data_IF_827816801356
#
_entry.id   IF_827816801356
#
_cell.length_a   1.000
_cell.length_b   1.000
_cell.length_c   1.000
_cell.angle_alpha   90.00
_cell.angle_beta   90.00
_cell.angle_gamma   90.00
#
_symmetry.space_group_name_H-M   'P 1'
#
loop_
_entity.id
_entity.type
_entity.pdbx_description
1 polymer ?
#
# COMPACT_ATOMS: atom_id res chain seq x y z
N UNK A 1 -10.08 -21.80 27.34
CA UNK A 1 -10.03 -22.06 25.43
C UNK A 1 -10.31 -20.90 25.07
N UNK A 2 -9.86 -19.73 24.79
CA UNK A 2 -10.15 -18.92 23.91
C UNK A 2 -10.38 -18.86 22.78
N UNK A 3 -11.79 -18.65 22.98
CA UNK A 3 -12.97 -19.03 21.60
C UNK A 3 -12.17 -17.99 20.44
N UNK A 4 -11.58 -18.44 19.42
CA UNK A 4 -10.97 -18.02 18.19
C UNK A 4 -12.41 -16.71 17.86
N UNK A 5 -12.06 -15.72 17.61
CA UNK A 5 -12.91 -14.59 16.95
C UNK A 5 -13.01 -15.11 15.44
N UNK A 6 -14.45 -14.92 15.49
CA UNK A 6 -14.96 -15.83 13.67
C UNK A 6 -13.98 -14.42 12.95
N UNK A 7 -13.28 -14.98 12.13
CA UNK A 7 -13.06 -13.82 10.88
C UNK A 7 -11.69 -13.61 10.96
N UNK A 8 -10.58 -14.03 12.26
CA UNK A 8 -9.37 -13.30 12.57
C UNK A 8 -9.01 -11.77 13.10
N UNK A 9 -7.50 -12.04 13.44
CA UNK A 9 -7.74 -10.60 14.46
C UNK A 9 -7.73 -9.47 13.97
N UNK A 10 -8.19 -8.89 12.85
CA UNK A 10 -8.36 -7.94 12.24
C UNK A 10 -10.12 -7.72 11.69
N UNK A 11 -10.69 -8.89 12.25
CA UNK A 11 -11.73 -9.11 11.93
C UNK A 11 -12.54 -7.44 12.06
N UNK A 12 -13.63 -7.03 11.31
CA UNK A 12 -14.22 -5.71 11.19
C UNK A 12 -13.42 -4.33 11.38
N UNK A 13 -11.88 -4.66 10.57
CA UNK A 13 -10.68 -3.43 10.12
C UNK A 13 -10.98 -3.30 9.11
N UNK A 14 -11.41 -2.18 8.16
CA UNK A 14 -11.95 -2.00 7.00
C UNK A 14 -10.63 -1.07 6.39
N UNK A 15 -9.70 -1.50 4.92
CA UNK A 15 -8.56 -1.05 4.35
C UNK A 15 -9.48 -0.33 2.86
N UNK A 16 -9.05 0.83 2.50
CA UNK A 16 -9.05 0.57 1.23
C UNK A 16 -7.61 1.17 0.67
N UNK A 17 -7.24 0.45 0.19
CA UNK A 17 -6.27 0.16 -1.04
C UNK A 17 -6.41 0.97 -2.76
N UNK A 18 -5.47 1.50 -2.31
CA UNK A 18 -5.34 2.28 -3.71
C UNK A 18 -3.98 2.33 -4.09
N UNK A 19 -3.17 1.73 -3.44
CA UNK A 19 -1.89 1.20 -4.02
C UNK A 19 -1.54 -0.22 -5.21
N UNK A 20 -0.39 0.16 -5.61
CA UNK A 20 0.16 -0.84 -6.85
C UNK A 20 1.58 -1.67 -6.83
N UNK A 21 1.69 -2.40 -8.00
CA UNK A 21 2.97 -3.11 -7.57
C UNK A 21 3.05 -3.93 -6.43
N UNK A 22 3.70 -3.30 -5.66
CA UNK A 22 4.64 -4.65 -4.69
C UNK A 22 4.42 -3.98 -3.27
N UNK A 23 5.00 -3.12 -2.54
CA UNK A 23 4.69 -2.44 -1.22
C UNK A 23 3.68 -2.59 -0.88
N UNK A 24 2.79 -1.40 -0.86
CA UNK A 24 1.56 -1.38 -0.15
C UNK A 24 0.73 -2.28 -0.56
N UNK A 25 0.57 -2.94 -2.16
CA UNK A 25 -0.76 -4.31 -2.15
C UNK A 25 0.29 -5.30 -0.78
N UNK A 26 1.36 -5.93 -1.30
CA UNK A 26 2.01 -6.60 -0.25
C UNK A 26 1.49 -6.03 1.75
N UNK A 27 1.89 -4.87 2.28
CA UNK A 27 1.22 -4.20 3.66
C UNK A 27 -0.32 -4.78 3.43
N UNK A 28 -1.52 -4.65 2.62
CA UNK A 28 -2.72 -5.06 2.35
C UNK A 28 -2.85 -5.99 2.43
N UNK A 29 -2.49 -6.83 1.78
CA UNK A 29 -2.28 -8.36 1.58
C UNK A 29 -2.23 -9.23 3.55
N UNK A 30 -1.05 -8.37 4.09
CA UNK A 30 -0.75 -8.75 5.13
C UNK A 30 -2.05 -9.21 6.17
N UNK A 31 -2.68 -7.32 5.96
CA UNK A 31 -3.59 -7.23 6.53
C UNK A 31 -5.29 -7.72 6.61
N UNK A 32 -5.25 -8.34 5.70
CA UNK A 32 -5.98 -9.28 4.61
C UNK A 32 -5.91 -10.82 5.32
N UNK A 33 -4.96 -11.52 4.99
CA UNK A 33 -4.52 -12.47 5.28
C UNK A 33 -4.79 -12.80 7.03
N UNK A 34 -5.10 -12.06 7.65
CA UNK A 34 -5.31 -11.76 8.99
C UNK A 34 -7.12 -10.91 9.56
N UNK A 35 -7.52 -11.32 8.05
CA UNK A 35 -9.16 -11.02 8.59
C UNK A 35 -9.65 -9.19 8.41
N UNK A 36 -8.33 -8.60 7.98
CA UNK A 36 -8.92 -7.34 7.24
C UNK A 36 -10.16 -7.27 6.13
N UNK A 37 -11.05 -6.71 5.97
CA UNK A 37 -11.91 -6.48 4.68
C UNK A 37 -11.10 -5.36 3.71
N UNK A 38 -10.37 -5.60 3.03
CA UNK A 38 -9.21 -5.18 2.48
C UNK A 38 -10.15 -4.72 0.71
N UNK A 39 -10.67 -3.54 0.55
CA UNK A 39 -11.08 -3.16 -0.76
C UNK A 39 -10.31 -2.77 -1.75
N UNK A 40 -9.31 -3.58 -3.17
CA UNK A 40 -8.74 -2.66 -3.84
C UNK A 40 -9.25 -2.29 -4.57
N UNK A 41 -8.97 -0.50 -4.96
CA UNK A 41 -9.16 0.23 -5.94
C UNK A 41 -8.00 0.25 -7.08
N UNK A 42 -8.55 0.14 -7.86
CA UNK A 42 -7.80 -0.29 -9.63
C UNK A 42 -8.91 0.82 -10.46
N UNK A 43 -7.62 1.32 -11.27
CA UNK A 43 -7.68 2.52 -12.67
C UNK A 43 -8.44 1.40 -13.43
N UNK A 44 -9.40 1.81 -14.64
CA UNK A 44 -9.96 0.97 -15.04
C UNK A 44 -9.15 -0.01 -16.16
N UNK A 45 -8.04 0.16 -16.14
CA UNK A 45 -6.88 -0.45 -17.06
C UNK A 45 -6.49 -1.36 -16.20
N UNK A 46 -6.67 -1.50 -14.31
CA UNK A 46 -6.19 -2.31 -13.69
C UNK A 46 -5.00 -2.30 -13.34
N UNK A 47 -4.25 -2.69 -11.91
CA UNK A 47 -3.01 -2.57 -11.89
C UNK A 47 -1.75 -3.37 -12.84
N UNK A 48 -0.90 -2.52 -13.47
CA UNK A 48 0.39 -3.10 -14.12
C UNK A 48 0.45 -4.51 -13.99
N UNK A 49 1.08 -4.99 -12.91
CA UNK A 49 1.32 -5.96 -12.44
C UNK A 49 0.32 -7.01 -12.50
N UNK A 50 -0.84 -7.00 -13.01
CA UNK A 50 -1.89 -8.28 -13.99
C UNK A 50 -1.04 -8.40 -14.75
N UNK A 51 -0.04 -8.08 -15.91
CA UNK A 51 0.24 -8.33 -17.14
C UNK A 51 1.92 -8.88 -16.89
N UNK A 52 2.45 -9.07 -15.51
CA UNK A 52 3.37 -8.95 -15.32
C UNK A 52 3.64 -10.97 -14.77
N UNK A 53 4.90 -11.58 -15.71
CA UNK A 53 4.81 -13.01 -15.53
C UNK A 53 5.99 -13.48 -17.24
N UNK A 54 6.07 -14.57 -17.26
CA UNK A 54 5.45 -15.88 -16.74
C UNK A 54 5.69 -15.93 -15.25
N UNK A 55 4.95 -16.98 -14.52
CA UNK A 55 4.12 -17.22 -14.41
C UNK A 55 2.76 -16.62 -14.73
N UNK A 56 1.67 -17.21 -15.82
CA UNK A 56 0.17 -17.21 -15.70
C UNK A 56 -0.74 -18.25 -15.36
N UNK A 57 -1.81 -18.21 -14.53
CA UNK A 57 -2.95 -19.32 -14.50
C UNK A 57 -3.69 -18.61 -15.22
N UNK A 58 -4.70 -19.40 -15.99
CA UNK A 58 -6.06 -18.92 -16.05
C UNK A 58 -6.05 -17.32 -16.80
N UNK A 59 -5.03 -16.91 -17.47
CA UNK A 59 -4.80 -15.70 -17.94
C UNK A 59 -4.29 -14.56 -15.81
N UNK A 60 -4.36 -15.28 -15.31
CA UNK A 60 -4.15 -14.30 -14.05
C UNK A 60 -2.51 -14.87 -13.67
N UNK A 61 -1.97 -13.03 -13.59
CA UNK A 61 -0.29 -13.33 -13.19
C UNK A 61 -0.61 -13.73 -11.63
N UNK A 62 0.37 -14.64 -11.53
CA UNK A 62 1.15 -15.23 -10.04
C UNK A 62 1.97 -13.88 -9.22
N UNK A 63 2.06 -13.30 -9.99
CA UNK A 63 2.83 -11.90 -9.67
C UNK A 63 1.83 -11.27 -8.52
N UNK A 64 0.32 -10.63 -9.24
CA UNK A 64 -0.87 -9.95 -8.73
C UNK A 64 -1.86 -11.02 -7.85
N UNK A 65 -1.45 -12.15 -7.95
CA UNK A 65 -2.11 -13.42 -7.28
C UNK A 65 -1.03 -13.76 -5.63
N UNK A 66 -0.61 -13.23 -6.17
CA UNK A 66 0.78 -13.65 -4.84
C UNK A 66 0.53 -12.51 -3.71
N UNK A 67 0.17 -11.38 -3.86
CA UNK A 67 0.12 -9.94 -3.22
C UNK A 67 -1.44 -9.35 -2.98
N UNK A 68 -2.37 -9.98 -3.49
CA UNK A 68 -3.48 -9.36 -3.91
C UNK A 68 -4.87 -10.49 -2.84
N UNK A 69 -4.12 -11.33 -2.99
CA UNK A 69 -5.09 -12.68 -2.58
C UNK A 69 -6.69 -11.96 -1.15
N UNK A 70 -7.18 -12.63 -0.95
CA UNK A 70 -8.20 -11.90 0.29
C UNK A 70 -8.24 -10.53 0.11
N UNK A 71 -8.46 -9.97 -0.75
CA UNK A 71 -8.92 -8.63 -1.11
C UNK A 71 -10.09 -8.78 -2.22
N UNK A 72 -11.46 -7.92 -1.98
CA UNK A 72 -12.14 -7.51 -3.18
C UNK A 72 -11.25 -6.56 -3.69
N UNK A 73 -12.23 -6.69 -5.45
CA UNK A 73 -11.20 -5.01 -6.01
C UNK A 73 -13.00 -4.38 -6.72
N UNK A 74 -12.35 -3.38 -6.69
CA UNK A 74 -13.20 -2.33 -7.35
C UNK A 74 -12.38 -1.50 -8.52
N UNK A 75 -12.71 -1.58 -9.59
CA UNK A 75 -12.47 -0.38 -10.97
C UNK A 75 -13.36 1.06 -10.65
N UNK A 76 -12.24 1.75 -10.43
CA UNK A 76 -12.48 3.19 -10.54
C UNK A 76 -11.40 4.38 -11.27
N UNK A 77 -12.27 5.43 -12.16
CA UNK A 77 -11.21 6.46 -12.06
C UNK A 77 -11.24 7.54 -11.37
N UNK A 78 -10.18 7.41 -10.58
CA UNK A 78 -9.52 9.10 -9.73
C UNK A 78 -9.90 10.18 -10.64
N UNK A 79 -9.82 9.89 -11.39
CA UNK A 79 -9.60 11.43 -12.38
C UNK A 79 -10.97 11.91 -12.58
N UNK A 80 -11.95 11.42 -12.73
CA UNK A 80 -12.91 11.27 -13.04
C UNK A 80 -13.71 12.04 -11.49
N UNK A 81 -14.47 12.63 -11.31
CA UNK A 81 -15.07 13.37 -9.87
C UNK A 81 -15.94 12.14 -9.52
N UNK A 82 -17.12 11.74 -10.47
CA UNK A 82 -17.96 10.42 -9.57
C UNK A 82 -16.60 9.52 -8.79
N UNK A 83 -15.81 8.96 -9.88
CA UNK A 83 -14.76 7.89 -9.19
C UNK A 83 -14.10 8.47 -7.61
N UNK A 84 -14.00 9.61 -7.59
CA UNK A 84 -13.89 9.93 -5.93
C UNK A 84 -14.71 10.09 -5.47
N UNK A 85 -15.85 10.36 -5.80
CA UNK A 85 -17.03 10.57 -5.00
C UNK A 85 -17.79 9.09 -4.65
N UNK A 86 -16.96 8.20 -5.20
CA UNK A 86 -17.50 6.87 -4.71
C UNK A 86 -16.17 6.29 -3.57
N UNK A 87 -15.19 6.88 -3.82
CA UNK A 87 -13.65 6.90 -3.00
C UNK A 87 -14.22 7.34 -1.76
N UNK A 88 -14.39 8.91 -1.77
CA UNK A 88 -15.30 9.40 -0.14
C UNK A 88 -16.13 8.73 0.69
N UNK A 89 -17.07 8.52 -0.26
CA UNK A 89 -17.91 7.42 0.15
C UNK A 89 -17.72 6.11 0.91
N UNK A 90 -16.86 5.13 0.35
CA UNK A 90 -15.91 4.07 0.82
C UNK A 90 -15.13 4.58 2.30
N UNK A 91 -14.86 5.78 2.22
CA UNK A 91 -13.64 6.31 3.25
C UNK A 91 -14.71 6.47 4.68
N UNK A 92 -15.78 6.68 4.46
CA UNK A 92 -16.58 7.25 5.74
C UNK A 92 -16.50 5.65 6.77
N UNK A 93 -16.77 4.59 5.79
CA UNK A 93 -16.22 3.50 7.11
C UNK A 93 -15.16 2.91 7.03
N UNK A 94 -13.72 3.36 6.59
CA UNK A 94 -12.81 3.14 6.60
C UNK A 94 -11.76 3.30 7.20
N UNK A 95 -11.59 2.02 8.10
CA UNK A 95 -10.09 2.62 9.27
C UNK A 95 -9.28 3.05 8.78
N UNK A 96 -8.26 2.41 7.43
CA UNK A 96 -7.63 2.89 6.70
C UNK A 96 -7.41 3.19 5.26
N UNK A 97 -6.32 4.17 4.49
CA UNK A 97 -6.08 4.41 3.88
C UNK A 97 -4.95 4.39 3.07
N UNK A 98 -4.44 3.25 2.05
CA UNK A 98 -3.03 3.20 1.38
C UNK A 98 -3.35 3.41 -0.04
N UNK A 99 -1.76 4.34 -0.12
CA UNK A 99 -1.49 4.90 -1.33
C UNK A 99 0.15 4.71 -1.76
N UNK A 100 0.40 4.59 -3.17
CA UNK A 100 1.92 4.09 -3.46
C UNK A 100 1.87 5.29 -4.61
N UNK A 101 1.11 6.55 -4.56
CA UNK A 101 1.11 7.45 -6.04
C UNK A 101 2.60 8.56 -5.58
N UNK A 102 3.02 8.75 -6.96
CA UNK A 102 3.76 10.00 -6.45
C UNK A 102 3.55 11.24 -5.65
N UNK A 103 4.35 11.74 -4.63
CA UNK A 103 4.05 12.76 -3.75
C UNK A 103 2.77 13.83 -4.18
N UNK A 104 1.56 14.44 -3.83
CA UNK A 104 0.82 15.31 -4.07
C UNK A 104 -0.08 14.57 -5.18
N UNK A 105 -0.04 13.83 -5.80
CA UNK A 105 -0.83 13.15 -6.84
C UNK A 105 -2.14 12.97 -5.89
N UNK A 106 -2.69 12.67 -4.95
CA UNK A 106 -3.99 12.54 -3.87
C UNK A 106 -4.34 14.39 -4.00
N UNK A 107 -3.81 15.13 -3.83
CA UNK A 107 -3.98 16.44 -3.88
C UNK A 107 -4.42 16.96 -5.03
N UNK A 108 -3.45 16.53 -6.10
CA UNK A 108 -3.85 17.04 -7.54
C UNK A 108 -5.50 16.55 -8.18
N UNK A 109 -5.59 15.56 -7.65
CA UNK A 109 -7.10 15.16 -7.59
C UNK A 109 -7.98 15.81 -6.62
N UNK A 110 -7.86 16.51 -5.62
CA UNK A 110 -8.80 17.12 -4.53
C UNK A 110 -8.99 16.72 -3.63
N UNK A 111 -8.43 15.56 -3.22
CA UNK A 111 -8.27 14.26 -2.32
C UNK A 111 -7.06 13.99 -1.22
N UNK A 112 -6.46 14.96 -1.51
CA UNK A 112 -5.24 15.38 -0.34
C UNK A 112 -5.46 14.91 1.32
N UNK A 113 -4.70 14.49 1.68
CA UNK A 113 -4.44 13.94 3.32
C UNK A 113 -4.75 15.17 4.17
N UNK A 114 -3.83 16.11 3.98
CA UNK A 114 -3.93 17.90 4.68
C UNK A 114 -4.92 18.64 4.17
N UNK A 115 -5.24 18.40 2.61
CA UNK A 115 -6.27 19.71 2.62
C UNK A 115 -7.88 19.16 3.04
N UNK A 116 -7.93 17.66 2.69
CA UNK A 116 -9.30 17.11 2.51
C UNK A 116 -9.70 16.44 3.50
N UNK A 117 -8.33 14.72 3.49
CA UNK A 117 -9.02 13.83 3.85
C UNK A 117 -8.76 13.68 5.48
N UNK A 118 -8.24 14.20 6.24
CA UNK A 118 -7.57 14.61 7.59
C UNK A 118 -8.66 15.32 8.75
N UNK A 119 -9.15 16.45 7.36
CA UNK A 119 -10.60 16.73 8.56
C UNK A 119 -12.04 16.46 8.15
N UNK A 120 -11.99 16.09 7.02
CA UNK A 120 -13.69 15.00 6.46
C UNK A 120 -13.46 13.75 7.36
N UNK A 121 -12.41 13.11 7.42
CA UNK A 121 -12.83 11.74 8.09
C UNK A 121 -10.86 11.51 9.23
N UNK A 122 -11.61 12.06 10.48
CA UNK A 122 -10.81 12.60 11.97
C UNK A 122 -10.06 11.20 12.24
N UNK A 123 -10.72 10.50 11.64
CA UNK A 123 -10.04 8.79 12.84
C UNK A 123 -9.50 7.75 11.63
N UNK A 124 -9.37 8.88 9.85
CA UNK A 124 -8.88 7.38 9.46
C UNK A 124 -7.35 7.61 9.71
N UNK A 125 -6.79 6.44 9.48
CA UNK A 125 -5.49 6.43 9.55
C UNK A 125 -4.52 6.09 7.69
N UNK A 126 -3.68 7.21 7.38
CA UNK A 126 -3.42 7.57 5.53
C UNK A 126 -1.92 6.92 5.73
N UNK A 127 -1.77 5.95 5.54
CA UNK A 127 -0.25 5.33 4.84
C UNK A 127 -0.14 5.57 3.17
N UNK A 128 0.77 6.40 3.22
CA UNK A 128 1.51 6.59 1.70
C UNK A 128 2.67 6.17 1.75
N UNK A 129 3.19 5.55 1.20
CA UNK A 129 4.36 4.95 0.27
C UNK A 129 4.92 5.16 -0.77
N UNK A 130 6.22 5.99 -0.34
CA UNK A 130 6.97 6.28 -1.65
C UNK A 130 8.68 6.46 -1.91
N UNK A 131 9.16 6.50 -2.88
CA UNK A 131 10.39 5.93 -2.94
C UNK A 131 11.62 6.58 -2.18
N UNK A 132 11.22 7.64 -1.71
CA UNK A 132 12.43 8.60 -0.67
C UNK A 132 11.59 9.92 -0.36
N UNK A 133 10.40 10.00 -0.04
CA UNK A 133 9.19 10.81 1.06
C UNK A 133 9.13 11.86 0.03
N UNK A 134 8.48 12.55 1.05
CA UNK A 134 8.07 14.27 -0.11
C UNK A 134 9.01 14.74 0.73
N UNK A 135 9.51 15.14 1.14
CA UNK A 135 10.75 15.95 1.40
C UNK A 135 12.33 15.56 1.17
N UNK A 136 13.42 16.35 1.69
CA UNK A 136 14.58 16.17 1.79
C UNK A 136 15.53 16.19 -0.02
N UNK A 137 16.48 15.62 0.01
CA UNK A 137 17.51 16.10 -1.21
C UNK A 137 16.77 15.16 -2.14
N UNK A 138 16.25 14.10 -2.38
CA UNK A 138 15.47 13.24 -3.26
C UNK A 138 14.18 13.40 -2.74
N UNK A 139 13.68 13.79 -2.14
CA UNK A 139 12.20 14.23 -1.81
C UNK A 139 11.49 14.22 -3.18
N UNK A 140 10.38 13.38 -3.80
CA UNK A 140 9.46 13.98 -4.83
C UNK A 140 9.63 12.55 -5.69
N UNK A 141 10.94 12.26 -5.83
CA UNK A 141 11.72 11.44 -6.43
C UNK A 141 10.79 9.97 -6.72
N UNK A 142 10.59 9.15 -7.82
CA UNK A 142 9.87 7.82 -8.04
C UNK A 142 11.51 6.89 -7.65
N UNK A 143 10.67 5.78 -6.93
CA UNK A 143 12.07 4.88 -6.71
C UNK A 143 11.24 3.48 -6.35
N UNK A 144 11.86 2.35 -7.16
CA UNK A 144 11.72 1.04 -7.58
C UNK A 144 12.71 0.55 -6.47
N UNK A 145 12.47 -0.33 -6.14
CA UNK A 145 12.99 -1.37 -5.32
C UNK A 145 14.68 -1.40 -5.56
N UNK A 146 14.95 -1.69 -6.71
CA UNK A 146 16.42 -1.55 -8.00
C UNK A 146 17.11 0.08 -7.43
N UNK A 147 16.10 0.66 -7.52
CA UNK A 147 17.02 1.89 -7.72
C UNK A 147 17.18 2.75 -5.90
N UNK A 148 16.45 1.73 -5.03
CA UNK A 148 16.38 1.60 -3.42
C UNK A 148 17.42 0.99 -3.35
N UNK A 149 17.68 0.12 -3.44
CA UNK A 149 19.20 -0.83 -3.09
C UNK A 149 20.48 -0.68 -3.49
N UNK A 150 20.59 0.66 -4.55
CA UNK A 150 21.67 0.68 -5.31
C UNK A 150 21.71 2.47 -4.49
N UNK A 151 21.02 3.22 -4.13
CA UNK A 151 20.79 4.19 -2.76
C UNK A 151 21.54 3.81 -2.03
N UNK A 152 20.71 2.77 -1.20
CA UNK A 152 21.13 2.54 0.23
C UNK A 152 21.93 1.55 -0.01
N UNK A 153 22.84 1.51 -0.78
CA UNK A 153 24.48 1.04 -0.46
C UNK A 153 24.17 -0.95 -0.27
N UNK A 154 22.31 -1.07 -0.35
CA UNK A 154 22.66 -2.74 -0.61
C UNK A 154 23.30 -3.40 -1.82
N UNK A 155 23.13 -2.76 -2.92
CA UNK A 155 24.69 -3.61 -3.60
C UNK A 155 25.84 -3.81 -3.47
N UNK A 156 26.73 -2.46 -2.58
CA UNK A 156 27.47 -2.74 -2.42
C UNK A 156 28.37 -3.95 -1.50
N UNK A 157 27.23 -4.00 -0.87
CA UNK A 157 27.55 -5.54 0.02
C UNK A 157 27.08 -7.04 -0.50
N UNK A 158 26.37 -7.07 -1.44
CA UNK A 158 26.20 -8.04 -2.31
C UNK A 158 26.95 -8.45 -3.53
N UNK A 159 27.37 -9.55 -3.44
CA UNK A 159 28.02 -10.17 -4.53
C UNK A 159 29.27 -10.78 -4.44
N UNK A 160 30.59 -11.41 -5.33
CA UNK A 160 31.74 -11.63 -5.10
C UNK A 160 32.54 -10.74 -5.83
N UNK A 161 34.14 -10.84 -5.62
CA UNK A 161 35.14 -10.52 -6.45
C UNK A 161 35.04 -10.51 -8.12
N UNK A 162 34.16 -11.20 -8.27
CA UNK A 162 34.33 -11.85 -9.87
C UNK A 162 33.17 -11.47 -10.18
N UNK A 163 32.26 -11.14 -9.91
CA UNK A 163 30.50 -11.01 -9.89
C UNK A 163 30.56 -9.24 -9.53
N UNK A 164 31.44 -8.87 -8.99
CA UNK A 164 31.44 -7.39 -8.69
C UNK A 164 29.96 -7.29 -7.60
N UNK A 165 29.28 -5.84 -7.29
CA UNK A 165 28.30 -5.36 -6.81
C UNK A 165 27.24 -5.97 -7.53
N UNK A 166 26.37 -6.52 -6.39
CA UNK A 166 24.88 -7.30 -7.40
C UNK A 166 23.62 -6.92 -6.88
N UNK A 167 22.47 -7.00 -6.86
CA UNK A 167 20.86 -6.25 -6.72
C UNK A 167 20.95 -8.14 -5.83
N UNK A 168 20.57 -7.47 -5.23
CA UNK A 168 19.32 -8.78 -4.56
C UNK A 168 18.53 -9.49 -5.46
N UNK A 169 18.00 -10.51 -5.59
CA UNK A 169 17.23 -11.17 -6.23
C UNK A 169 15.73 -10.46 -5.94
N UNK A 170 15.42 -10.87 -4.52
CA UNK A 170 14.49 -10.30 -4.14
C UNK A 170 14.21 -9.05 -4.22
N UNK A 171 13.21 -8.75 -4.35
CA UNK A 171 12.53 -6.84 -4.29
C UNK A 171 12.57 -6.55 -2.36
N UNK A 172 13.69 -7.18 -1.68
CA UNK A 172 13.72 -6.67 -0.39
C UNK A 172 13.60 -5.39 0.33
N UNK A 173 13.48 -4.06 -0.38
CA UNK A 173 12.93 -2.72 -0.17
C UNK A 173 11.78 -2.59 -0.33
N UNK A 174 11.21 -3.21 -1.19
CA UNK A 174 9.38 -3.08 -1.41
C UNK A 174 9.38 -3.99 -0.26
N UNK A 175 9.53 -5.37 -0.23
CA UNK A 175 8.88 -6.23 0.79
C UNK A 175 9.04 -5.74 2.20
N UNK A 176 10.04 -5.56 2.98
CA UNK A 176 10.25 -4.32 4.21
C UNK A 176 9.63 -3.29 4.05
N UNK A 177 9.69 -2.67 2.94
CA UNK A 177 8.48 -1.65 3.45
C UNK A 177 7.11 -1.71 3.79
N UNK A 178 6.63 -2.49 2.58
CA UNK A 178 5.15 -3.23 2.92
C UNK A 178 5.17 -3.73 4.42
N UNK A 179 6.22 -4.18 5.17
CA UNK A 179 6.08 -4.74 6.11
C UNK A 179 5.98 -3.58 7.57
N UNK A 180 7.23 -2.80 7.14
CA UNK A 180 7.10 -1.29 8.05
C UNK A 180 5.45 -0.94 8.21
N UNK A 181 5.05 -0.77 6.80
CA UNK A 181 3.97 -0.22 6.89
C UNK A 181 2.84 -0.51 7.91
N UNK A 182 2.54 -2.34 7.61
CA UNK A 182 1.42 -2.64 8.21
C UNK A 182 2.09 -2.53 9.55
N UNK A 183 3.21 -2.75 10.44
CA UNK A 183 3.22 -2.38 11.33
C UNK A 183 3.40 -0.89 11.43
N UNK A 184 2.94 -0.34 10.80
CA UNK A 184 3.05 1.03 11.31
C UNK A 184 1.59 1.65 11.62
N UNK A 185 0.70 1.14 10.61
CA UNK A 185 -0.46 0.93 10.58
C UNK A 185 -1.53 0.45 12.07
N UNK A 186 -0.79 -0.51 12.35
CA UNK A 186 -0.97 -1.23 13.70
C UNK A 186 -1.35 -0.30 14.72
N UNK A 187 0.27 0.39 14.62
CA UNK A 187 0.51 1.12 15.66
C UNK A 187 -0.19 2.57 15.83
N UNK A 188 -0.47 2.98 14.75
CA UNK A 188 -1.67 4.03 14.12
C UNK A 188 -2.77 4.00 15.18
N UNK A 189 -3.58 2.52 14.71
CA UNK A 189 -4.64 1.85 15.01
C UNK A 189 -4.86 1.65 16.60
N UNK A 190 -3.44 1.66 17.39
CA UNK A 190 -3.75 1.22 19.02
C UNK A 190 -3.84 2.58 19.24
N UNK A 191 -3.02 3.52 18.34
CA UNK A 191 -2.74 5.03 19.17
C UNK A 191 -4.19 5.53 19.25
N UNK A 192 -4.97 5.30 17.85
CA UNK A 192 -6.45 6.04 17.82
C UNK A 192 -7.21 5.76 18.80
N UNK A 193 -6.97 4.24 19.24
CA UNK A 193 -7.85 3.73 20.56
C UNK A 193 -8.14 4.48 21.73
N UNK A 194 -6.88 5.12 22.08
CA UNK A 194 -6.74 6.14 22.97
C UNK A 194 -6.87 7.41 22.66
N UNK A 195 -6.35 7.75 21.24
CA UNK A 195 -6.85 9.32 21.25
C UNK A 195 -8.03 9.56 20.93
N UNK A 196 -8.42 8.61 19.94
CA UNK A 196 -9.65 8.92 19.28
C UNK A 196 -9.71 9.08 17.57
N UNK A 197 -8.16 9.59 17.21
CA UNK A 197 -7.88 10.19 15.83
C UNK A 197 -6.66 9.22 15.17
N UNK A 198 -7.39 9.04 13.88
CA UNK A 198 -6.20 8.55 12.67
C UNK A 198 -5.19 9.71 12.63
N UNK A 199 -4.54 8.95 12.12
CA UNK A 199 -2.68 10.01 11.47
C UNK A 199 -2.31 9.60 10.36
N UNK A 200 -1.51 10.44 9.81
CA UNK A 200 -0.69 9.68 8.57
C UNK A 200 0.93 9.24 8.95
#
# INVERSE_FOLDING_TARGET
MTDAVPGGALAGFRVIDLSRVLGGPYCTQILADHGADVVKIEPPQGDEVRDWGPPFKDGLSAYFAGVNRNKRALSLDLRQEAGREVLLRLLEDADVLIENFKPGGMARWGIGYEEVLAERFPRLIYCSITGFGASGPFGGFPGYDAVAQAIAGNISVNGTSDSGPLRIGIPLVDLGTGLYAAVGILMAAEERRRSGRGQR
#
